data_IF_538844352874
#
_entry.id   IF_538844352874
#
_cell.length_a   1.000
_cell.length_b   1.000
_cell.length_c   1.000
_cell.angle_alpha   90.00
_cell.angle_beta   90.00
_cell.angle_gamma   90.00
#
_symmetry.space_group_name_H-M   'P 1'
#
loop_
_entity.id
_entity.type
_entity.pdbx_description
1 polymer ?
#
# COMPACT_ATOMS: atom_id res chain seq x y z
N UNK A 1 -28.48 -61.82 -17.32
CA UNK A 1 -28.96 -60.59 -16.52
C UNK A 1 -27.39 -60.08 -15.61
N UNK A 2 -27.17 -59.06 -15.83
CA UNK A 2 -25.52 -58.61 -15.51
C UNK A 2 -26.02 -57.54 -14.16
N UNK A 3 -26.25 -57.89 -12.55
CA UNK A 3 -25.68 -56.87 -11.36
C UNK A 3 -24.88 -55.92 -11.73
N UNK A 4 -25.46 -54.40 -11.71
CA UNK A 4 -24.51 -53.63 -11.80
C UNK A 4 -24.80 -53.13 -9.82
N UNK A 5 -23.33 -53.13 -9.31
CA UNK A 5 -23.69 -52.66 -7.81
C UNK A 5 -22.75 -51.87 -8.16
N UNK A 6 -24.06 -50.94 -7.54
CA UNK A 6 -23.39 -49.33 -7.63
C UNK A 6 -22.74 -48.98 -5.85
N UNK A 7 -21.26 -48.60 -5.68
CA UNK A 7 -20.82 -48.40 -4.56
C UNK A 7 -20.88 -46.94 -4.57
N UNK A 8 -21.89 -46.59 -3.62
CA UNK A 8 -21.89 -45.39 -2.88
C UNK A 8 -21.20 -44.85 -1.56
N UNK A 9 -20.21 -44.24 -2.17
CA UNK A 9 -19.00 -43.80 -0.86
C UNK A 9 -19.84 -42.44 -0.57
N UNK A 10 -19.57 -42.45 0.80
CA UNK A 10 -20.27 -40.69 1.67
C UNK A 10 -19.15 -39.79 1.51
N UNK A 11 -19.41 -39.10 0.91
CA UNK A 11 -18.33 -38.04 0.62
C UNK A 11 -18.62 -36.99 2.54
N UNK A 12 -18.01 -37.95 3.32
CA UNK A 12 -17.90 -36.81 4.52
C UNK A 12 -17.07 -35.51 4.36
N UNK A 13 -18.17 -34.38 4.86
CA UNK A 13 -17.73 -33.42 4.61
C UNK A 13 -16.85 -32.91 6.13
N UNK A 14 -16.22 -33.31 6.50
CA UNK A 14 -15.52 -32.44 8.03
C UNK A 14 -15.94 -31.20 7.74
N UNK A 15 -16.69 -30.30 7.72
CA UNK A 15 -16.87 -28.79 8.08
C UNK A 15 -16.19 -28.81 9.35
N UNK A 16 -15.29 -28.88 10.09
CA UNK A 16 -14.92 -27.97 11.22
C UNK A 16 -14.33 -27.02 10.83
N UNK A 17 -15.74 -25.99 11.33
CA UNK A 17 -15.82 -24.49 11.39
C UNK A 17 -15.87 -24.45 13.03
N UNK A 18 -14.98 -24.48 13.48
CA UNK A 18 -14.15 -24.10 14.95
C UNK A 18 -14.12 -22.28 13.88
N UNK A 19 -14.80 -21.37 14.51
CA UNK A 19 -14.70 -19.89 14.20
C UNK A 19 -14.50 -19.16 15.65
N UNK A 20 -12.92 -19.64 15.90
CA UNK A 20 -12.67 -18.90 17.53
C UNK A 20 -12.65 -17.18 16.29
N UNK A 21 -13.27 -16.37 17.03
CA UNK A 21 -13.41 -14.64 16.95
C UNK A 21 -11.95 -14.57 17.07
N UNK A 22 -11.31 -13.59 16.26
CA UNK A 22 -10.03 -13.49 16.08
C UNK A 22 -9.54 -12.77 17.42
N UNK A 23 -10.56 -12.19 18.24
CA UNK A 23 -10.55 -10.98 19.54
C UNK A 23 -11.84 -11.57 20.25
N UNK A 24 -11.45 -12.54 20.52
CA UNK A 24 -12.49 -13.67 21.48
C UNK A 24 -12.04 -13.17 23.08
N UNK A 25 -13.07 -13.00 23.77
CA UNK A 25 -12.41 -12.68 25.75
C UNK A 25 -11.84 -13.67 26.56
N UNK A 26 -10.41 -13.53 26.79
CA UNK A 26 -9.57 -14.44 27.64
C UNK A 26 -10.47 -13.78 29.14
N UNK A 27 -10.62 -14.74 29.58
CA UNK A 27 -11.32 -14.67 31.43
C UNK A 27 -9.74 -14.95 32.12
N UNK A 28 -9.23 -14.35 33.25
CA UNK A 28 -8.51 -14.89 33.96
C UNK A 28 -8.91 -14.70 35.89
N UNK A 29 -8.55 -15.82 36.11
CA UNK A 29 -9.45 -15.93 37.41
C UNK A 29 -8.08 -15.14 38.52
N UNK A 30 -8.95 -14.25 39.36
CA UNK A 30 -8.08 -13.89 40.46
C UNK A 30 -7.16 -12.77 40.07
N UNK A 31 -6.50 -12.08 41.01
CA UNK A 31 -5.21 -11.20 40.06
C UNK A 31 -4.48 -11.92 39.11
N UNK A 32 -4.04 -11.02 38.56
CA UNK A 32 -2.91 -10.93 37.20
C UNK A 32 -2.20 -9.85 37.16
N UNK A 33 -1.02 -10.75 37.35
CA UNK A 33 0.23 -9.37 37.36
C UNK A 33 1.26 -10.07 36.26
N UNK A 34 1.97 -9.05 35.89
CA UNK A 34 2.65 -9.00 34.54
C UNK A 34 3.74 -8.93 35.20
N UNK A 35 4.72 -9.53 35.80
CA UNK A 35 5.94 -9.05 36.19
C UNK A 35 7.32 -9.37 35.27
N UNK A 36 7.19 -9.76 34.22
CA UNK A 36 8.60 -9.69 32.87
C UNK A 36 8.05 -9.10 31.25
N UNK A 37 8.65 -8.76 30.54
CA UNK A 37 8.21 -8.09 29.71
C UNK A 37 7.45 -9.27 28.65
N UNK A 38 6.08 -9.01 27.75
CA UNK A 38 5.67 -9.93 27.77
C UNK A 38 4.87 -9.39 26.28
N UNK A 39 3.77 -9.96 25.35
CA UNK A 39 3.57 -9.11 24.20
C UNK A 39 1.60 -9.72 24.73
N UNK A 40 0.96 -9.21 24.22
CA UNK A 40 -0.37 -9.67 24.64
C UNK A 40 -1.54 -8.76 23.30
N UNK A 41 -2.17 -9.42 23.09
CA UNK A 41 -3.55 -8.56 21.75
C UNK A 41 -4.98 -9.82 22.32
N UNK A 42 -5.55 -8.84 21.91
CA UNK A 42 -7.29 -9.14 22.46
C UNK A 42 -8.35 -8.73 23.61
N UNK A 43 -8.98 -9.37 24.43
CA UNK A 43 -9.64 -8.67 25.14
C UNK A 43 -9.68 -9.59 26.26
N UNK A 44 -9.42 -9.04 27.89
CA UNK A 44 -8.77 -10.06 28.84
C UNK A 44 -9.90 -9.08 29.72
N UNK A 45 -10.92 -10.67 30.44
CA UNK A 45 -11.18 -9.67 31.78
C UNK A 45 -10.61 -10.68 33.36
N UNK A 46 -9.97 -9.99 33.54
CA UNK A 46 -9.60 -10.50 34.97
C UNK A 46 -10.56 -9.87 36.02
N UNK A 47 -11.28 -11.43 36.87
CA UNK A 47 -12.02 -11.24 37.88
C UNK A 47 -11.41 -10.46 39.09
N UNK A 48 -10.06 -10.17 39.36
CA UNK A 48 -9.69 -9.71 40.30
C UNK A 48 -8.97 -8.26 40.24
N UNK A 49 -7.23 -7.81 40.27
CA UNK A 49 -6.79 -6.76 39.83
C UNK A 49 -5.75 -7.21 38.85
N UNK A 50 -5.93 -5.92 37.81
CA UNK A 50 -4.48 -6.56 36.53
C UNK A 50 -3.49 -5.26 37.27
N UNK A 51 -2.27 -5.91 37.36
CA UNK A 51 -1.11 -5.37 37.80
C UNK A 51 0.13 -5.71 36.82
N UNK A 52 0.48 -4.17 36.01
CA UNK A 52 1.97 -4.36 35.52
C UNK A 52 3.36 -3.73 36.44
N UNK A 53 3.67 -4.48 36.60
CA UNK A 53 5.20 -4.09 37.90
C UNK A 53 6.09 -3.42 37.40
N UNK A 54 6.63 -2.52 38.21
CA UNK A 54 7.84 -1.46 37.39
C UNK A 54 8.59 -2.17 36.97
N UNK A 55 9.63 -1.32 36.09
CA UNK A 55 10.37 -2.04 34.31
C UNK A 55 9.56 -2.38 33.66
N UNK A 56 8.74 -3.11 33.75
CA UNK A 56 7.98 -4.28 32.79
C UNK A 56 7.03 -3.66 31.82
N UNK A 57 7.38 -3.70 30.10
CA UNK A 57 6.82 -3.69 29.00
C UNK A 57 6.03 -4.46 28.68
N UNK A 58 4.37 -4.42 28.47
CA UNK A 58 3.52 -4.91 27.57
C UNK A 58 3.41 -4.51 26.46
N UNK A 59 3.85 -5.11 25.45
CA UNK A 59 4.01 -5.25 24.14
C UNK A 59 2.70 -5.30 23.52
N UNK A 60 1.95 -4.60 22.81
CA UNK A 60 0.21 -4.95 22.15
C UNK A 60 0.91 -5.55 20.56
N UNK A 61 0.37 -6.67 20.56
CA UNK A 61 0.67 -7.14 19.02
C UNK A 61 -0.08 -6.58 17.32
N UNK A 62 0.64 -6.36 16.82
CA UNK A 62 0.21 -5.85 15.66
C UNK A 62 -0.92 -6.47 15.08
N UNK A 63 -2.63 -5.63 14.72
CA UNK A 63 -3.02 -6.58 13.66
C UNK A 63 -2.89 -7.89 12.51
N UNK A 64 -2.97 -8.58 12.60
CA UNK A 64 -2.46 -9.75 11.89
C UNK A 64 -3.90 -10.74 12.15
N UNK A 65 -3.85 -11.93 10.92
CA UNK A 65 -5.16 -13.07 11.25
C UNK A 65 -5.09 -13.87 12.56
N UNK A 66 -4.07 -13.81 13.43
CA UNK A 66 -4.20 -14.17 15.02
C UNK A 66 -4.19 -12.99 15.96
N UNK A 67 -4.57 -12.24 15.63
CA UNK A 67 -4.26 -10.89 16.23
C UNK A 67 -5.36 -9.61 16.60
N UNK A 68 -5.35 -8.90 17.30
CA UNK A 68 -6.33 -8.00 17.20
C UNK A 68 -5.69 -6.47 17.21
N UNK A 69 -4.26 -6.33 17.39
CA UNK A 69 -4.22 -4.88 17.24
C UNK A 69 -4.29 -4.01 18.00
N UNK A 70 -5.03 -4.85 19.39
CA UNK A 70 -5.78 -3.72 19.96
C UNK A 70 -5.44 -5.19 21.29
N UNK A 71 -5.68 -3.98 23.02
CA UNK A 71 -5.41 -4.71 24.08
C UNK A 71 -6.44 -4.28 25.15
N UNK A 72 -7.76 -4.95 25.40
CA UNK A 72 -8.45 -4.80 25.86
C UNK A 72 -8.66 -5.47 27.25
N UNK A 73 -8.42 -4.57 28.70
CA UNK A 73 -8.49 -5.06 29.58
C UNK A 73 -9.27 -4.34 30.85
N UNK A 74 -10.04 -5.84 31.18
CA UNK A 74 -11.24 -5.71 32.16
C UNK A 74 -11.61 -5.66 33.30
N UNK A 75 -11.21 -5.02 34.62
CA UNK A 75 -10.99 -5.41 35.92
C UNK A 75 -11.10 -4.51 37.26
N UNK A 76 -11.16 -5.12 38.15
CA UNK A 76 -11.56 -4.62 39.47
C UNK A 76 -10.79 -3.28 39.64
N UNK A 77 -9.48 -3.57 39.60
CA UNK A 77 -8.90 -2.51 39.55
C UNK A 77 -7.50 -2.77 38.69
N UNK A 78 -7.16 -1.77 37.54
CA UNK A 78 -5.78 -1.52 37.09
C UNK A 78 -4.85 -0.79 37.63
N UNK A 79 -3.58 -1.46 37.95
CA UNK A 79 -2.38 -0.44 38.20
C UNK A 79 -1.19 -0.91 37.31
N UNK A 80 -1.00 0.49 36.52
CA UNK A 80 0.31 -0.12 35.70
C UNK A 80 1.57 0.86 36.25
N UNK A 81 2.59 0.03 36.76
CA UNK A 81 3.73 0.67 37.24
C UNK A 81 4.63 0.66 36.49
N UNK A 82 4.89 -0.24 35.17
CA UNK A 82 6.02 -0.49 34.07
C UNK A 82 5.07 0.65 32.94
N UNK A 83 5.28 0.47 31.82
CA UNK A 83 4.85 0.73 30.38
C UNK A 83 4.11 -0.20 29.87
N UNK A 84 2.88 0.35 28.84
CA UNK A 84 2.18 -0.51 27.93
C UNK A 84 2.84 0.70 26.35
N UNK A 85 3.17 -0.69 25.58
CA UNK A 85 3.75 0.01 24.73
C UNK A 85 2.71 -0.87 23.15
N UNK A 86 1.89 0.32 22.51
CA UNK A 86 1.24 0.04 21.27
C UNK A 86 1.34 0.60 20.06
N UNK A 87 3.21 1.00 19.74
CA UNK A 87 3.04 1.39 18.66
C UNK A 87 3.45 0.67 17.93
N UNK A 88 2.42 0.86 16.88
CA UNK A 88 2.59 -0.31 15.30
C UNK A 88 1.63 -1.56 15.83
N UNK A 89 0.73 -1.36 17.47
CA UNK A 89 -0.32 -2.32 16.84
C UNK A 89 -1.15 -2.26 15.83
N UNK A 90 -1.49 -2.07 15.42
CA UNK A 90 -2.52 -1.16 14.18
C UNK A 90 -2.73 -1.99 13.32
N UNK A 91 -3.75 -1.75 12.25
CA UNK A 91 -3.29 -2.29 11.13
C UNK A 91 -2.37 -2.18 10.07
N UNK A 92 -1.68 -2.19 9.31
CA UNK A 92 -0.46 -2.17 8.30
C UNK A 92 -0.97 -1.50 7.21
N UNK A 93 0.04 -0.65 7.28
CA UNK A 93 -0.22 0.30 5.52
C UNK A 93 -0.24 -0.35 4.89
N UNK A 94 -0.35 0.59 3.53
CA UNK A 94 0.14 0.18 1.96
C UNK A 94 1.50 -0.31 1.63
N UNK A 95 1.82 -0.78 1.06
CA UNK A 95 3.41 -0.74 0.48
C UNK A 95 2.98 0.17 -0.80
N UNK A 96 4.33 1.19 -1.08
CA UNK A 96 4.45 1.56 -1.77
C UNK A 96 4.71 1.12 -3.40
N UNK A 97 4.13 1.94 -4.23
CA UNK A 97 4.95 1.81 -5.28
C UNK A 97 5.55 1.91 -6.09
N UNK A 98 5.61 1.43 -7.40
CA UNK A 98 7.13 0.97 -8.31
C UNK A 98 7.22 1.90 -9.42
N UNK A 99 8.39 1.93 -9.54
CA UNK A 99 8.83 2.66 -11.11
C UNK A 99 8.44 2.20 -12.27
N UNK A 100 7.88 2.30 -13.34
CA UNK A 100 7.52 2.08 -14.39
C UNK A 100 8.91 2.39 -15.49
N UNK A 101 9.32 1.45 -15.98
CA UNK A 101 10.14 1.60 -17.50
C UNK A 101 9.05 0.87 -18.60
N UNK A 102 8.25 0.75 -18.70
CA UNK A 102 8.06 0.32 -19.87
C UNK A 102 7.44 1.41 -21.01
N UNK A 103 8.12 1.26 -22.33
CA UNK A 103 8.01 2.03 -23.56
C UNK A 103 6.79 0.96 -24.08
N UNK A 104 5.61 1.74 -24.18
CA UNK A 104 5.05 1.61 -25.34
C UNK A 104 4.88 2.55 -26.45
N UNK A 105 4.09 2.02 -27.86
CA UNK A 105 4.05 2.90 -29.11
C UNK A 105 2.91 2.05 -29.91
N UNK A 106 2.22 2.80 -29.93
CA UNK A 106 0.23 2.74 -30.93
C UNK A 106 1.05 2.14 -32.00
N UNK A 107 2.39 2.95 -32.81
CA UNK A 107 2.84 2.48 -34.16
C UNK A 107 3.69 0.88 -34.17
N UNK A 108 3.89 0.41 -33.17
CA UNK A 108 4.87 -0.63 -33.42
C UNK A 108 6.64 -0.35 -32.95
N UNK A 109 6.71 1.27 -32.32
CA UNK A 109 8.07 1.43 -32.86
C UNK A 109 8.65 1.70 -30.65
N UNK A 110 8.40 0.93 -29.86
CA UNK A 110 8.71 0.90 -28.65
C UNK A 110 10.37 0.55 -28.93
N UNK A 111 11.01 0.25 -29.37
CA UNK A 111 12.33 0.22 -29.58
C UNK A 111 13.18 1.49 -29.96
N UNK A 112 12.69 2.75 -30.75
CA UNK A 112 12.81 3.72 -30.93
C UNK A 112 13.54 4.85 -30.06
N UNK A 113 13.46 4.07 -28.57
CA UNK A 113 14.17 4.93 -28.02
C UNK A 113 15.10 4.39 -27.53
N UNK A 114 16.10 3.32 -27.82
CA UNK A 114 17.15 2.57 -27.85
C UNK A 114 18.32 2.09 -28.80
N UNK A 115 17.29 2.72 -30.33
CA UNK A 115 18.07 2.32 -31.79
C UNK A 115 16.89 3.07 -32.81
N UNK A 116 17.50 3.07 -33.83
CA UNK A 116 16.99 3.21 -34.71
C UNK A 116 15.87 2.00 -35.54
N UNK A 117 14.45 1.80 -35.64
CA UNK A 117 14.08 1.08 -36.05
C UNK A 117 12.98 1.41 -37.14
N UNK A 118 12.26 0.72 -38.11
CA UNK A 118 11.49 1.36 -39.26
C UNK A 118 11.63 2.67 -39.61
N UNK A 119 13.03 2.63 -40.12
CA UNK A 119 13.66 3.64 -40.81
C UNK A 119 12.37 4.45 -42.03
N UNK A 120 12.19 6.20 -41.74
CA UNK A 120 11.05 6.53 -42.45
C UNK A 120 9.70 6.74 -42.02
N UNK A 121 9.60 5.42 -41.32
CA UNK A 121 7.87 5.95 -40.55
C UNK A 121 7.89 6.39 -39.58
N UNK A 122 6.85 7.81 -39.50
CA UNK A 122 6.64 8.54 -38.27
C UNK A 122 5.78 7.94 -37.20
N UNK A 123 6.09 8.07 -35.88
CA UNK A 123 5.88 7.34 -35.06
C UNK A 123 5.48 7.68 -33.21
N UNK A 124 4.87 7.30 -33.03
CA UNK A 124 4.61 7.63 -31.58
C UNK A 124 5.22 6.57 -30.28
N UNK A 125 5.82 6.88 -29.38
CA UNK A 125 6.47 6.22 -28.49
C UNK A 125 6.04 7.23 -26.98
N UNK A 126 5.15 6.13 -26.10
CA UNK A 126 5.12 6.64 -24.94
C UNK A 126 6.12 5.44 -23.61
N UNK A 127 6.53 6.70 -22.60
CA UNK A 127 7.23 5.78 -21.58
C UNK A 127 5.83 6.11 -19.99
N UNK A 128 5.55 4.80 -19.90
CA UNK A 128 4.66 4.39 -18.89
C UNK A 128 5.24 5.65 -17.70
N UNK A 129 4.18 5.90 -16.77
CA UNK A 129 4.57 6.43 -15.22
C UNK A 129 4.72 5.51 -14.56
N UNK A 130 5.28 6.60 -13.09
CA UNK A 130 5.47 5.20 -12.02
C UNK A 130 3.78 5.11 -11.16
N UNK A 131 3.74 3.89 -10.81
CA UNK A 131 2.61 3.05 -10.40
C UNK A 131 2.37 3.55 -9.24
N UNK A 132 0.91 3.77 -8.45
CA UNK A 132 0.58 3.92 -7.48
C UNK A 132 1.07 2.59 -5.92
N UNK A 133 0.99 2.91 -5.22
CA UNK A 133 0.99 1.88 -4.39
C UNK A 133 -0.39 1.33 -3.63
N UNK A 134 0.09 0.63 -2.61
CA UNK A 134 -1.81 -0.06 -2.25
C UNK A 134 -2.48 0.77 -1.15
N UNK A 135 -3.18 0.34 -0.92
CA UNK A 135 -4.25 1.14 -0.41
C UNK A 135 -4.24 0.04 1.72
N UNK A 136 -3.93 1.38 2.79
CA UNK A 136 -3.94 0.57 3.69
C UNK A 136 -5.16 0.04 4.12
N UNK A 137 -5.06 -1.28 5.65
CA UNK A 137 -5.81 -2.23 5.93
C UNK A 137 -6.15 -1.31 7.30
N UNK A 138 -7.74 -1.74 7.40
CA UNK A 138 -8.38 -1.81 8.48
C UNK A 138 -9.49 -0.37 8.34
N UNK A 139 -10.22 0.11 9.66
CA UNK A 139 -11.25 0.89 9.72
C UNK A 139 -10.45 2.41 9.86
N UNK A 140 -11.13 2.99 9.01
CA UNK A 140 -9.82 4.28 8.49
C UNK A 140 -8.68 4.56 7.92
N UNK A 141 -8.65 3.10 6.92
CA UNK A 141 -7.38 3.09 6.59
C UNK A 141 -7.56 4.54 5.24
N UNK A 142 -6.13 4.86 4.76
CA UNK A 142 -5.96 5.40 3.98
C UNK A 142 -6.21 5.37 2.55
N UNK A 143 -6.66 5.57 1.31
CA UNK A 143 -6.73 5.57 -0.14
C UNK A 143 -5.64 5.25 -0.89
N UNK A 144 -4.89 4.82 -1.54
CA UNK A 144 -3.72 4.77 -2.10
C UNK A 144 -4.21 6.21 -3.47
N UNK A 145 -2.22 6.56 -3.84
CA UNK A 145 -2.24 7.50 -4.79
C UNK A 145 -2.67 6.97 -5.98
N UNK A 146 -2.42 7.74 -6.89
CA UNK A 146 -2.82 7.43 -8.28
C UNK A 146 -1.24 7.12 -9.36
N UNK A 147 -1.37 6.62 -10.34
CA UNK A 147 -0.34 6.09 -11.21
C UNK A 147 -0.39 7.43 -12.06
N UNK A 148 1.40 7.91 -12.17
CA UNK A 148 1.45 9.13 -12.82
C UNK A 148 0.93 8.71 -14.54
N UNK A 149 1.17 10.07 -14.52
CA UNK A 149 0.77 10.11 -16.25
C UNK A 149 1.99 9.30 -16.93
N UNK A 150 1.80 9.07 -18.23
CA UNK A 150 2.40 8.81 -19.76
C UNK A 150 3.32 9.73 -19.86
N UNK A 151 4.84 9.87 -19.98
CA UNK A 151 4.96 10.86 -20.98
C UNK A 151 5.25 10.19 -22.40
N UNK A 152 4.97 11.32 -23.87
CA UNK A 152 5.08 10.51 -24.88
C UNK A 152 5.92 11.78 -26.24
N UNK A 153 6.18 11.31 -27.14
CA UNK A 153 6.97 11.74 -27.85
C UNK A 153 7.03 11.50 -29.49
N UNK A 154 6.90 12.26 -30.43
CA UNK A 154 7.79 11.46 -31.46
C UNK A 154 8.28 10.74 -31.63
N UNK A 155 8.96 9.93 -32.31
CA UNK A 155 9.91 8.55 -32.80
C UNK A 155 10.49 9.72 -34.07
N UNK A 156 11.88 9.69 -34.14
CA UNK A 156 12.69 10.61 -35.14
C UNK A 156 12.90 9.90 -35.87
N UNK A 157 12.63 10.49 -37.13
CA UNK A 157 13.60 9.35 -38.43
C UNK A 157 14.80 9.46 -38.51
N UNK A 158 15.40 8.15 -38.84
CA UNK A 158 16.98 8.08 -38.75
C UNK A 158 17.39 8.42 -39.99
N UNK A 159 18.16 8.91 -40.74
CA UNK A 159 18.88 9.02 -41.80
C UNK A 159 20.61 8.65 -41.92
N UNK A 160 20.64 8.15 -40.87
CA UNK A 160 22.08 7.70 -40.49
C UNK A 160 22.26 6.69 -39.39
N UNK A 161 23.54 6.26 -39.21
CA UNK A 161 23.79 5.13 -38.08
C UNK A 161 24.45 5.53 -37.19
N UNK A 162 24.06 6.81 -36.88
CA UNK A 162 24.88 7.46 -35.42
C UNK A 162 23.67 8.34 -34.92
N UNK A 163 22.33 8.07 -35.70
CA UNK A 163 20.94 8.93 -35.25
C UNK A 163 20.48 8.75 -33.90
N UNK A 164 20.26 9.28 -32.98
CA UNK A 164 20.45 9.01 -31.66
C UNK A 164 19.12 9.49 -31.21
N UNK A 165 17.95 8.37 -31.07
CA UNK A 165 16.64 8.61 -29.48
C UNK A 165 15.30 9.05 -30.06
N UNK A 166 14.29 8.58 -29.85
CA UNK A 166 13.11 9.32 -29.78
C UNK A 166 13.12 10.22 -28.82
N UNK A 167 12.46 11.66 -29.03
CA UNK A 167 11.91 12.77 -28.16
C UNK A 167 10.48 12.38 -27.42
N UNK A 168 10.88 11.93 -26.34
CA UNK A 168 9.71 11.91 -25.53
C UNK A 168 9.96 13.02 -24.19
N UNK A 169 8.70 13.45 -23.91
CA UNK A 169 8.48 13.87 -22.43
C UNK A 169 8.63 12.39 -21.40
N UNK A 170 9.41 12.95 -20.38
CA UNK A 170 9.67 12.41 -19.08
C UNK A 170 8.07 11.99 -18.68
N UNK A 171 8.10 10.85 -18.00
CA UNK A 171 6.89 10.36 -17.47
C UNK A 171 6.78 10.65 -15.84
N UNK A 172 5.22 10.97 -15.66
CA UNK A 172 5.16 11.42 -14.18
C UNK A 172 5.73 10.40 -12.96
N UNK A 173 5.82 10.83 -11.71
CA UNK A 173 5.94 9.88 -10.66
C UNK A 173 4.24 9.42 -10.29
N UNK A 174 3.98 8.52 -9.76
CA UNK A 174 2.69 7.94 -9.16
C UNK A 174 2.61 9.03 -7.74
N UNK A 175 1.32 9.36 -7.49
CA UNK A 175 1.05 9.99 -6.51
C UNK A 175 1.24 9.62 -4.85
N UNK A 176 0.97 10.15 -4.11
CA UNK A 176 1.87 9.61 -2.38
C UNK A 176 0.46 8.97 -1.65
N UNK A 177 -0.14 8.14 -1.42
CA UNK A 177 -0.89 7.61 -1.04
C UNK A 177 -1.76 8.76 0.23
N UNK A 178 -2.81 8.54 0.79
CA UNK A 178 -3.37 9.28 2.06
C UNK A 178 -3.05 8.16 3.55
N UNK A 179 -3.40 9.21 4.50
CA UNK A 179 -2.74 8.80 5.78
C UNK A 179 -4.22 8.04 6.59
N UNK A 180 -4.06 6.78 7.22
CA UNK A 180 -5.04 6.18 7.96
C UNK A 180 -5.30 7.27 9.05
N UNK A 181 -6.53 6.68 10.25
CA UNK A 181 -6.79 8.00 10.89
C UNK A 181 -7.16 7.02 12.34
N UNK A 182 -6.94 7.53 13.52
CA UNK A 182 -7.36 7.21 14.41
C UNK A 182 -8.38 8.20 15.70
N UNK A 183 -9.16 8.45 15.82
CA UNK A 183 -9.33 9.51 16.81
C UNK A 183 -9.38 11.20 15.64
N UNK A 184 -8.99 10.45 14.51
CA UNK A 184 -8.69 12.36 14.19
C UNK A 184 -9.29 12.20 12.47
N UNK A 185 -8.49 13.29 11.72
CA UNK A 185 -8.60 12.97 10.65
C UNK A 185 -7.66 12.56 9.83
N UNK A 186 -6.95 11.48 8.53
CA UNK A 186 -6.08 11.47 8.07
C UNK A 186 -5.47 12.22 7.09
N UNK A 187 -4.45 12.18 6.45
CA UNK A 187 -4.20 13.59 6.12
C UNK A 187 -4.10 13.11 3.92
N UNK A 188 -4.82 13.55 3.61
CA UNK A 188 -4.58 13.47 1.85
C UNK A 188 -2.97 13.87 1.22
N UNK A 189 -2.71 12.63 0.70
CA UNK A 189 -1.98 12.35 0.21
C UNK A 189 -1.34 13.36 -0.86
N UNK A 190 0.39 13.82 -0.77
CA UNK A 190 0.87 14.51 -1.96
C UNK A 190 0.87 14.12 -3.37
N UNK A 191 0.67 15.11 -4.44
CA UNK A 191 0.84 14.96 -5.61
C UNK A 191 2.01 14.08 -6.61
N UNK A 192 1.44 13.30 -7.34
CA UNK A 192 2.94 12.99 -7.84
C UNK A 192 3.59 14.26 -9.01
N UNK A 193 5.12 13.93 -8.61
CA UNK A 193 6.08 14.92 -9.66
C UNK A 193 5.81 14.48 -10.93
N UNK A 194 5.61 15.78 -11.56
CA UNK A 194 5.42 16.20 -13.34
C UNK A 194 7.13 15.67 -14.02
N UNK A 195 6.73 14.97 -14.82
CA UNK A 195 7.82 14.25 -15.45
C UNK A 195 8.23 15.76 -16.55
N UNK A 196 9.86 15.46 -16.97
CA UNK A 196 10.38 16.76 -17.35
C UNK A 196 9.98 16.85 -18.86
N UNK A 197 9.87 17.89 -19.40
CA UNK A 197 9.65 18.72 -20.70
C UNK A 197 11.15 18.43 -21.38
N UNK A 198 12.62 18.00 -21.10
CA UNK A 198 13.36 18.37 -21.17
C UNK A 198 13.58 17.27 -21.95
N UNK A 199 14.63 17.59 -23.41
CA UNK A 199 14.95 16.56 -24.47
C UNK A 199 16.47 16.85 -25.03
N UNK A 200 17.14 16.04 -25.31
CA UNK A 200 18.35 16.22 -26.01
C UNK A 200 18.20 15.91 -27.30
N UNK A 201 18.28 16.36 -28.21
CA UNK A 201 18.70 15.82 -30.18
C UNK A 201 20.19 16.61 -30.51
N UNK A 202 20.68 15.84 -31.12
CA UNK A 202 22.17 16.09 -31.36
C UNK A 202 21.65 15.71 -33.36
N UNK A 203 22.42 16.59 -33.88
CA UNK A 203 22.08 16.06 -35.35
C UNK A 203 20.85 16.06 -36.13
N UNK A 204 19.33 15.83 -35.42
CA UNK A 204 18.57 15.18 -35.97
C UNK A 204 17.09 16.34 -36.24
N UNK A 205 16.36 15.64 -37.69
CA UNK A 205 15.04 16.73 -37.84
C UNK A 205 14.05 15.98 -36.89
N UNK A 206 13.29 16.94 -36.21
CA UNK A 206 12.27 16.60 -35.27
C UNK A 206 11.07 16.39 -36.04
N UNK A 207 10.76 15.44 -36.11
CA UNK A 207 9.58 14.92 -36.55
C UNK A 207 8.41 15.93 -35.92
N UNK A 208 7.58 16.54 -36.74
CA UNK A 208 6.10 17.25 -36.22
C UNK A 208 5.12 16.39 -36.40
N UNK A 209 5.33 14.91 -36.66
CA UNK A 209 3.76 14.31 -36.85
C UNK A 209 3.30 14.10 -35.43
N UNK A 210 4.01 14.14 -34.32
CA UNK A 210 3.51 13.89 -33.00
C UNK A 210 4.22 15.24 -31.84
N UNK A 211 3.83 15.72 -30.92
CA UNK A 211 3.68 16.85 -29.99
C UNK A 211 4.73 16.01 -28.62
N UNK A 212 5.85 16.55 -28.42
CA UNK A 212 6.41 16.12 -27.47
C UNK A 212 5.48 16.41 -25.95
N UNK A 213 5.20 15.80 -25.28
CA UNK A 213 4.43 15.50 -24.01
C UNK A 213 4.85 15.26 -22.54
N UNK A 214 5.44 15.87 -21.69
CA UNK A 214 5.62 14.93 -20.29
C UNK A 214 4.04 14.79 -19.58
N UNK A 215 4.49 13.74 -18.76
CA UNK A 215 3.69 13.01 -18.19
C UNK A 215 3.17 14.16 -17.12
N UNK A 216 2.10 14.94 -16.32
CA UNK A 216 1.43 15.98 -15.82
C UNK A 216 1.49 14.96 -13.89
N UNK A 217 1.88 14.71 -13.32
CA UNK A 217 1.89 14.86 -11.70
C UNK A 217 0.11 14.32 -11.09
N UNK A 218 -0.50 13.67 -10.59
CA UNK A 218 -2.05 13.47 -10.21
C UNK A 218 -1.65 13.75 -8.59
N UNK A 219 -3.11 14.26 -8.52
CA UNK A 219 -3.25 14.19 -6.92
C UNK A 219 -2.89 13.19 -6.08
N UNK A 220 -2.92 12.72 -4.73
CA UNK A 220 -2.97 11.83 -4.01
C UNK A 220 -3.94 11.35 -3.78
N UNK A 221 -3.98 10.20 -2.95
CA UNK A 221 -5.00 9.72 -2.44
C UNK A 221 -5.69 10.16 -1.42
N UNK A 222 -6.76 9.71 -0.76
CA UNK A 222 -7.81 10.27 0.05
C UNK A 222 -8.10 9.80 0.82
N UNK A 223 -7.74 10.60 2.20
CA UNK A 223 -7.81 10.56 3.88
C UNK A 223 -8.72 9.14 3.91
N UNK A 224 -8.25 8.20 4.79
CA UNK A 224 -9.31 7.09 5.79
C UNK A 224 -10.40 7.81 6.48
N UNK A 225 -11.42 7.20 6.72
CA UNK A 225 -12.17 7.68 7.43
C UNK A 225 -12.40 7.89 8.82
N UNK A 226 -12.74 8.58 9.49
CA UNK A 226 -12.30 8.86 10.97
C UNK A 226 -13.12 7.25 11.71
N UNK A 227 -11.89 6.98 12.58
CA UNK A 227 -12.30 5.75 13.17
C UNK A 227 -11.65 6.27 14.71
N UNK A 228 -12.35 5.25 15.43
CA UNK A 228 -12.32 5.58 17.12
C UNK A 228 -12.89 6.94 17.36
N UNK A 229 -12.85 6.82 18.98
CA UNK A 229 -13.20 8.07 19.94
C UNK A 229 -12.18 9.33 19.91
N UNK A 230 -12.65 9.97 19.88
CA UNK A 230 -11.72 11.84 20.42
C UNK A 230 -11.98 11.79 21.61
N UNK A 231 -12.21 11.29 22.60
CA UNK A 231 -12.33 11.53 23.93
C UNK A 231 -11.36 10.77 24.52
N UNK A 232 -10.95 11.74 25.42
CA UNK A 232 -9.41 10.66 25.95
C UNK A 232 -9.66 9.76 27.11
N UNK A 233 -10.68 9.19 26.85
CA UNK A 233 -11.54 7.99 27.77
C UNK A 233 -11.08 6.65 27.31
N UNK A 234 -11.07 6.03 25.70
CA UNK A 234 -10.68 5.20 25.56
C UNK A 234 -9.13 4.82 25.76
N UNK A 235 -9.05 3.80 25.80
CA UNK A 235 -7.57 2.90 26.23
C UNK A 235 -7.35 1.97 25.01
N UNK A 236 -8.17 2.33 23.87
CA UNK A 236 -7.89 1.29 22.87
C UNK A 236 -6.55 1.82 22.10
N UNK A 237 -5.93 2.44 22.56
CA UNK A 237 -4.66 2.65 22.08
C UNK A 237 -4.19 1.34 21.20
N UNK A 238 -4.66 1.36 19.88
CA UNK A 238 -3.68 0.34 19.25
C UNK A 238 -4.26 -0.02 17.69
N UNK A 239 -5.81 0.47 17.68
CA UNK A 239 -6.21 -0.30 16.44
C UNK A 239 -6.24 1.20 15.31
N UNK A 240 -5.23 1.53 14.76
CA UNK A 240 -4.65 2.97 13.74
C UNK A 240 -5.47 2.34 12.55
N UNK A 241 -6.03 2.62 12.17
CA UNK A 241 -6.28 2.56 10.29
C UNK A 241 -4.80 2.59 9.35
N UNK A 242 -4.30 2.16 8.79
CA UNK A 242 -2.76 1.62 7.76
C UNK A 242 -2.72 2.66 6.93
N UNK A 243 -1.80 3.73 7.24
CA UNK A 243 -1.57 4.72 5.64
C UNK A 243 -1.22 4.32 4.87
N UNK A 244 -1.60 4.74 3.16
CA UNK A 244 -1.77 3.77 2.27
C UNK A 244 0.03 4.02 1.42
N UNK A 245 0.33 3.10 0.82
CA UNK A 245 1.93 3.45 0.14
C UNK A 245 1.99 4.84 -0.58
N UNK A 246 3.30 5.44 -0.49
CA UNK A 246 3.72 6.75 -1.63
C UNK A 246 3.83 6.18 -3.06
N UNK A 247 4.02 6.78 -3.95
CA UNK A 247 4.14 6.71 -4.98
C UNK A 247 5.59 6.18 -5.96
N UNK A 248 5.32 5.62 -6.93
CA UNK A 248 6.75 5.05 -7.76
C UNK A 248 7.09 6.08 -8.58
N UNK A 249 8.11 6.11 -8.93
CA UNK A 249 9.55 7.51 -9.30
C UNK A 249 9.06 7.51 -10.84
N UNK A 250 9.13 8.20 -10.92
CA UNK A 250 8.96 8.94 -12.74
C UNK A 250 9.80 7.97 -13.37
N UNK A 251 10.19 7.77 -14.75
CA UNK A 251 11.10 7.37 -15.31
C UNK A 251 11.23 8.56 -16.46
N UNK A 252 12.52 8.96 -17.14
CA UNK A 252 12.91 9.83 -18.26
C UNK A 252 14.30 8.31 -18.78
N UNK A 253 13.73 8.65 -20.25
CA UNK A 253 14.75 7.93 -20.97
C UNK A 253 14.98 9.14 -21.91
N UNK A 254 16.09 10.00 -21.82
CA UNK A 254 17.11 10.80 -22.53
C UNK A 254 18.72 10.84 -22.69
#
# INVERSE_FOLDING_TARGET
>A
MKNYLLLLAPLFLFINSTGLSQCDSTIISGDWVISSNTTLSGSYYVTGDFTVENNVTVYVEPHSSNSCGSLNVYAQKISIHGAINANGAGYSGGSGGTSSSSVLSATGDAGALTGCSNDGSQGQVEVTGGLKGNDGAGPGAGEQGKDGRTGSGPKQVCGSTNDYFGMIGGSSGASSGGGGSYGGYGEIGGFGGDGANTYSSTNMVISNAYVVNAGYGKTGGNSGATYGTVSQYDISIGSGGGGSGGGGRSYSLG
#
